data_IF_388469797619
#
_entry.id   IF_388469797619
#
_cell.length_a   1.000
_cell.length_b   1.000
_cell.length_c   1.000
_cell.angle_alpha   90.00
_cell.angle_beta   90.00
_cell.angle_gamma   90.00
#
_symmetry.space_group_name_H-M   'P 1'
#
loop_
_entity.id
_entity.type
_entity.pdbx_description
1 polymer ?
#
# COMPACT_ATOMS: atom_id res chain seq x y z
N UNK A 1 36.35 -29.32 -65.44
CA UNK A 1 37.30 -30.26 -63.97
C UNK A 1 38.15 -29.68 -63.23
N UNK A 2 38.23 -29.54 -62.17
CA UNK A 2 39.20 -31.01 -61.60
C UNK A 2 38.47 -31.10 -60.24
N UNK A 3 38.76 -32.53 -59.90
CA UNK A 3 38.25 -33.27 -58.64
C UNK A 3 39.38 -32.83 -57.49
N UNK A 4 38.80 -32.97 -56.70
CA UNK A 4 39.39 -33.16 -54.79
C UNK A 4 38.43 -33.53 -54.05
N UNK A 5 37.78 -34.52 -53.67
CA UNK A 5 38.46 -35.27 -52.79
C UNK A 5 38.73 -35.09 -51.25
N UNK A 6 37.69 -36.18 -50.56
CA UNK A 6 37.33 -35.73 -49.24
C UNK A 6 38.09 -35.77 -47.67
N UNK A 7 37.45 -34.99 -46.74
CA UNK A 7 37.76 -35.16 -45.96
C UNK A 7 37.06 -35.17 -44.66
N UNK A 8 36.82 -36.20 -43.77
CA UNK A 8 35.58 -36.40 -42.40
C UNK A 8 36.15 -35.70 -41.21
N UNK A 9 35.14 -35.18 -40.47
CA UNK A 9 34.92 -34.99 -38.97
C UNK A 9 33.80 -34.94 -38.46
N UNK A 10 33.90 -35.47 -37.48
CA UNK A 10 32.88 -35.51 -36.52
C UNK A 10 32.85 -34.98 -35.33
N UNK A 11 31.76 -34.02 -34.87
CA UNK A 11 31.60 -34.28 -32.90
C UNK A 11 29.98 -33.49 -33.03
N UNK A 12 29.57 -34.44 -32.02
CA UNK A 12 28.40 -34.12 -31.41
C UNK A 12 28.44 -33.01 -30.33
N UNK A 13 28.21 -32.23 -30.06
CA UNK A 13 27.89 -31.12 -28.87
C UNK A 13 26.35 -30.75 -29.13
N UNK A 14 25.74 -31.34 -28.34
CA UNK A 14 24.99 -31.59 -26.69
C UNK A 14 24.62 -30.05 -26.20
N UNK A 15 23.71 -29.76 -26.03
CA UNK A 15 23.33 -28.20 -25.31
C UNK A 15 23.49 -27.69 -24.33
N UNK A 16 23.27 -26.48 -24.27
CA UNK A 16 22.45 -25.62 -23.13
C UNK A 16 21.71 -24.62 -23.76
N UNK A 17 20.31 -25.02 -23.19
CA UNK A 17 19.58 -24.94 -22.08
C UNK A 17 19.20 -23.57 -21.72
N UNK A 18 18.20 -22.87 -22.47
CA UNK A 18 17.62 -21.55 -21.74
C UNK A 18 18.94 -20.21 -20.74
N UNK A 19 18.93 -19.81 -21.88
CA UNK A 19 18.62 -18.57 -21.30
C UNK A 19 17.49 -17.56 -20.39
N UNK A 20 17.62 -18.33 -19.72
CA UNK A 20 16.34 -17.45 -18.73
C UNK A 20 17.20 -16.68 -18.03
N UNK A 21 16.78 -15.70 -18.24
CA UNK A 21 16.66 -14.07 -17.66
C UNK A 21 16.59 -14.48 -16.83
N UNK A 22 16.94 -14.13 -15.25
CA UNK A 22 16.63 -14.55 -14.28
C UNK A 22 15.39 -13.38 -14.01
N UNK A 23 14.60 -13.97 -13.03
CA UNK A 23 12.87 -12.98 -12.74
C UNK A 23 13.63 -11.55 -11.85
N UNK A 24 13.53 -10.38 -12.93
CA UNK A 24 13.93 -9.26 -11.86
C UNK A 24 13.65 -9.13 -10.71
N UNK A 25 14.36 -9.57 -9.95
CA UNK A 25 13.88 -8.94 -8.40
C UNK A 25 13.70 -7.69 -8.10
N UNK A 26 12.45 -7.29 -8.43
CA UNK A 26 12.11 -5.53 -7.86
C UNK A 26 12.52 -6.25 -6.34
N UNK A 27 13.69 -5.05 -5.88
CA UNK A 27 14.04 -4.95 -4.58
C UNK A 27 13.48 -3.87 -4.58
N UNK A 28 12.43 -3.59 -3.64
CA UNK A 28 11.18 -2.31 -3.33
C UNK A 28 12.10 -2.39 -2.14
N UNK A 29 12.34 -0.72 -1.45
CA UNK A 29 12.46 -0.74 -0.22
C UNK A 29 11.62 -0.38 0.85
N UNK A 30 11.75 -0.65 1.89
CA UNK A 30 10.65 -0.54 3.18
C UNK A 30 10.34 1.25 3.18
N UNK A 31 9.32 1.81 3.35
CA UNK A 31 9.11 3.46 3.53
C UNK A 31 9.52 3.17 4.86
N UNK A 32 10.10 4.59 5.36
CA UNK A 32 10.14 5.30 6.77
C UNK A 32 9.24 5.84 7.01
N UNK A 33 8.56 5.11 8.21
CA UNK A 33 7.03 6.40 8.18
C UNK A 33 7.33 6.85 9.68
N UNK A 34 7.02 8.49 9.55
CA UNK A 34 7.36 9.29 10.87
C UNK A 34 6.44 8.75 12.27
N UNK A 35 6.88 8.60 13.16
CA UNK A 35 6.10 8.77 14.30
C UNK A 35 5.88 9.76 15.01
N UNK A 36 4.24 9.09 14.95
CA UNK A 36 3.57 10.31 15.62
C UNK A 36 2.95 10.02 16.51
N UNK A 37 3.26 10.36 18.29
CA UNK A 37 2.88 9.40 18.97
C UNK A 37 1.58 10.15 19.90
N UNK A 38 1.89 12.08 19.56
CA UNK A 38 0.18 12.43 20.11
C UNK A 38 -0.29 12.53 19.17
N UNK A 39 -1.51 13.37 19.71
CA UNK A 39 -2.70 13.41 18.50
C UNK A 39 -2.50 14.93 18.08
N UNK A 40 -1.32 15.96 19.08
CA UNK A 40 -1.39 17.12 17.93
C UNK A 40 -0.37 16.98 17.16
N UNK A 41 0.68 15.93 17.10
CA UNK A 41 1.63 15.60 16.00
C UNK A 41 0.88 14.95 14.88
N UNK A 42 -0.17 14.34 15.06
CA UNK A 42 -1.14 13.77 14.04
C UNK A 42 -2.05 14.71 13.01
N UNK A 43 -2.78 15.31 14.35
CA UNK A 43 -3.37 16.44 13.81
C UNK A 43 -2.90 17.29 13.03
N UNK A 44 -1.29 18.09 13.44
CA UNK A 44 -0.78 18.67 12.58
C UNK A 44 -0.48 18.10 11.58
N UNK A 45 0.27 16.71 11.03
CA UNK A 45 0.68 16.56 10.01
C UNK A 45 -0.30 15.75 9.02
N UNK A 46 -1.68 15.94 9.78
CA UNK A 46 -3.17 15.40 8.33
C UNK A 46 -3.39 16.55 7.69
N UNK A 47 -4.09 16.10 6.40
CA UNK A 47 -4.67 16.56 5.73
C UNK A 47 -6.40 17.03 6.15
N UNK A 48 -6.54 16.35 6.92
CA UNK A 48 -7.79 16.43 7.13
C UNK A 48 -8.33 14.71 8.50
N UNK A 49 -8.96 15.35 9.39
CA UNK A 49 -9.10 15.11 10.80
C UNK A 49 -11.04 14.49 11.02
N UNK A 50 -11.28 13.48 10.94
CA UNK A 50 -12.33 12.64 11.12
C UNK A 50 -12.42 12.21 11.90
N UNK A 51 -13.92 11.84 12.52
CA UNK A 51 -14.49 10.71 13.52
C UNK A 51 -15.81 10.00 12.34
N UNK A 52 -15.53 8.88 12.44
CA UNK A 52 -16.15 7.72 11.77
C UNK A 52 -16.49 7.02 12.39
N UNK A 53 -18.16 6.83 12.28
CA UNK A 53 -19.04 5.87 13.03
C UNK A 53 -19.49 4.47 12.33
N UNK A 54 -19.23 4.46 10.35
CA UNK A 54 -19.70 3.34 10.25
C UNK A 54 -17.60 3.40 9.12
N UNK A 55 -17.56 2.43 9.03
CA UNK A 55 -16.61 1.72 8.13
C UNK A 55 -17.18 0.48 7.03
N UNK A 56 -17.38 0.47 6.16
CA UNK A 56 -17.34 -0.62 5.02
C UNK A 56 -16.53 -1.25 4.22
N UNK A 57 -16.03 -2.64 4.03
CA UNK A 57 -15.36 -2.70 2.60
C UNK A 57 -15.16 -2.05 1.31
N UNK A 58 -14.44 -1.70 0.72
CA UNK A 58 -14.58 -1.02 -0.66
C UNK A 58 -13.08 -1.69 -1.54
N UNK A 59 -12.77 -2.80 -1.60
CA UNK A 59 -11.85 -3.37 -1.95
C UNK A 59 -10.59 -3.27 -1.35
N UNK A 60 -9.18 -2.66 -2.95
CA UNK A 60 -8.25 -2.27 -2.63
C UNK A 60 -7.97 -0.97 -3.26
N UNK A 61 -6.74 -0.92 -2.92
CA UNK A 61 -6.22 0.65 -3.46
C UNK A 61 -4.59 0.76 -3.26
N UNK A 62 -3.58 1.15 -4.12
CA UNK A 62 -2.67 1.07 -4.48
C UNK A 62 -1.73 2.13 -3.63
N UNK A 63 -1.27 2.20 -2.39
CA UNK A 63 -0.48 2.97 -1.80
C UNK A 63 1.21 2.96 -1.70
N UNK A 64 1.89 4.13 -2.41
CA UNK A 64 3.42 3.87 -2.69
C UNK A 64 3.72 2.62 -3.65
N UNK A 65 2.89 1.75 -4.48
CA UNK A 65 3.07 0.66 -4.93
C UNK A 65 2.84 -0.48 -4.51
N UNK A 66 2.06 -0.40 -2.88
CA UNK A 66 1.74 -1.52 -2.94
C UNK A 66 -0.02 -1.77 -2.53
N UNK A 67 -0.40 -2.84 -2.29
CA UNK A 67 -1.60 -3.34 -2.40
C UNK A 67 -2.20 -3.05 -0.70
N UNK A 68 -3.41 -1.96 -0.63
CA UNK A 68 -3.96 -1.46 0.87
C UNK A 68 -4.98 -1.73 0.70
N UNK A 69 -5.73 -2.14 1.77
CA UNK A 69 -7.52 -2.23 2.03
C UNK A 69 -8.06 -0.98 1.65
N UNK A 70 -9.17 -0.78 1.02
CA UNK A 70 -9.79 0.44 0.95
C UNK A 70 -11.10 -0.13 1.86
N UNK A 71 -11.67 1.32 2.19
CA UNK A 71 -12.85 1.30 3.02
C UNK A 71 -13.96 2.65 2.73
N UNK A 72 -15.13 2.40 2.18
CA UNK A 72 -16.50 3.48 2.59
C UNK A 72 -16.64 3.72 3.98
N UNK A 73 -15.93 4.96 4.24
CA UNK A 73 -16.50 5.75 5.84
C UNK A 73 -17.37 6.72 5.75
N UNK A 74 -18.18 7.15 6.37
CA UNK A 74 -19.33 8.00 6.60
C UNK A 74 -18.48 9.12 7.99
N UNK A 75 -18.20 10.05 7.57
CA UNK A 75 -17.76 11.31 8.45
C UNK A 75 -19.21 11.88 9.30
N UNK A 76 -18.76 11.39 10.94
CA UNK A 76 -19.60 11.18 12.19
C UNK A 76 -19.48 12.95 12.45
N UNK A 77 -17.55 13.38 12.68
CA UNK A 77 -17.55 14.22 13.27
C UNK A 77 -16.26 15.02 11.90
N UNK A 78 -15.99 16.47 12.05
CA UNK A 78 -14.82 16.54 11.63
C UNK A 78 -14.17 17.68 12.25
N UNK A 79 -12.74 17.53 12.96
CA UNK A 79 -12.11 18.12 13.35
C UNK A 79 -11.05 18.64 12.89
N UNK A 80 -10.70 18.40 11.03
CA UNK A 80 -9.36 18.92 10.35
C UNK A 80 -9.86 18.82 9.10
N UNK A 81 -9.86 19.90 8.26
CA UNK A 81 -10.03 19.48 6.89
C UNK A 81 -11.03 19.77 5.68
N UNK A 82 -11.36 19.63 4.59
CA UNK A 82 -12.47 19.91 4.09
C UNK A 82 -13.97 19.14 3.93
N UNK A 83 -13.24 18.11 4.45
CA UNK A 83 -14.54 16.89 4.21
C UNK A 83 -16.04 17.26 5.19
N UNK A 84 -16.99 16.81 5.02
CA UNK A 84 -17.84 17.38 5.48
C UNK A 84 -18.79 16.25 6.45
N UNK A 85 -19.82 16.58 7.49
CA UNK A 85 -20.66 15.54 8.21
C UNK A 85 -21.81 15.18 7.47
N UNK A 86 -21.65 13.69 7.37
CA UNK A 86 -22.47 13.17 6.45
C UNK A 86 -22.07 12.40 5.03
N UNK A 87 -20.54 13.10 5.03
CA UNK A 87 -20.07 12.53 3.31
C UNK A 87 -19.63 10.85 3.57
N UNK A 88 -19.38 10.44 2.46
CA UNK A 88 -18.97 8.92 2.57
C UNK A 88 -17.66 9.47 1.71
N UNK A 89 -16.47 9.13 2.52
CA UNK A 89 -15.12 8.98 1.45
C UNK A 89 -14.70 7.73 1.05
N UNK A 90 -14.38 7.31 0.05
CA UNK A 90 -12.89 6.49 -0.11
C UNK A 90 -11.71 6.71 0.75
N UNK A 91 -11.26 5.34 1.50
CA UNK A 91 -10.08 5.84 2.28
C UNK A 91 -9.08 4.43 2.38
N UNK A 92 -8.39 4.67 1.64
CA UNK A 92 -6.82 3.56 2.04
C UNK A 92 -6.47 3.30 3.23
N UNK A 93 -6.46 2.11 4.16
CA UNK A 93 -5.78 1.72 5.09
C UNK A 93 -4.25 1.37 4.90
N UNK A 94 -3.27 2.39 4.67
CA UNK A 94 -1.96 2.87 4.68
C UNK A 94 -1.59 1.26 4.84
N UNK A 95 -0.90 0.49 4.46
CA UNK A 95 -0.15 -0.33 5.15
C UNK A 95 1.56 -0.38 5.32
N UNK A 96 1.73 -1.69 6.64
CA UNK A 96 3.44 -1.41 6.57
C UNK A 96 4.00 -2.37 5.46
N UNK A 97 4.78 -1.72 4.70
CA UNK A 97 5.12 -2.21 3.94
C UNK A 97 6.29 -3.06 4.01
N UNK A 98 6.84 -3.03 5.50
CA UNK A 98 7.64 -3.99 6.04
C UNK A 98 7.32 -5.30 6.91
N UNK A 99 5.71 -5.34 6.75
CA UNK A 99 5.25 -6.28 7.87
C UNK A 99 4.69 -7.43 6.84
N UNK A 100 4.47 -8.39 7.28
CA UNK A 100 3.64 -9.52 6.83
C UNK A 100 2.48 -9.05 6.19
N UNK A 101 2.17 -9.09 4.84
CA UNK A 101 1.64 -8.63 3.84
C UNK A 101 -0.14 -8.75 4.29
N UNK A 102 -0.94 -7.94 4.18
CA UNK A 102 -0.40 -6.47 3.93
C UNK A 102 -0.36 -5.62 5.08
N UNK A 103 -1.09 -6.38 6.55
CA UNK A 103 -0.77 -5.71 7.80
C UNK A 103 -0.19 -7.04 8.37
N UNK A 104 0.74 -6.80 9.27
CA UNK A 104 1.09 -7.28 9.99
C UNK A 104 0.04 -7.85 11.49
N UNK A 105 -0.08 -7.09 12.09
CA UNK A 105 -0.84 -6.97 13.39
C UNK A 105 -2.22 -6.75 13.29
N UNK A 106 -3.06 -6.79 12.06
CA UNK A 106 -4.23 -6.42 11.63
C UNK A 106 -4.29 -4.97 10.77
N UNK A 107 -5.60 -4.93 10.66
CA UNK A 107 -6.36 -3.28 9.60
C UNK A 107 -6.19 -2.65 10.11
N UNK A 108 -5.89 -1.20 10.98
CA UNK A 108 -6.49 -0.68 11.56
C UNK A 108 -7.73 -0.21 11.51
N UNK A 109 -8.33 0.22 10.66
CA UNK A 109 -9.81 0.39 9.83
C UNK A 109 -10.53 -0.96 10.62
N UNK A 110 -10.00 -2.07 10.45
CA UNK A 110 -11.35 -2.76 11.63
C UNK A 110 -11.25 -2.92 12.81
N UNK A 111 -10.73 -1.66 13.29
CA UNK A 111 -11.19 -1.43 14.99
C UNK A 111 -12.74 -1.57 15.05
N UNK A 112 -12.91 -1.17 16.14
CA UNK A 112 -14.37 -0.92 17.42
C UNK A 112 -14.54 0.57 17.01
N UNK A 113 -15.52 0.91 16.10
CA UNK A 113 -15.81 1.90 15.79
C UNK A 113 -16.93 2.54 17.42
N UNK A 114 -16.45 4.05 17.42
CA UNK A 114 -16.57 5.55 16.23
C UNK A 114 -14.55 5.41 15.78
N UNK A 115 -13.91 5.92 15.58
CA UNK A 115 -12.91 5.83 15.16
C UNK A 115 -12.64 6.82 14.42
N UNK A 116 -11.68 7.79 15.01
CA UNK A 116 -11.03 8.91 14.66
C UNK A 116 -9.77 8.36 13.81
N UNK A 117 -10.11 8.82 12.49
CA UNK A 117 -8.92 8.82 11.15
C UNK A 117 -7.98 10.04 11.39
N UNK A 118 -6.82 10.17 10.78
CA UNK A 118 -6.14 10.65 10.13
C UNK A 118 -5.68 10.58 8.89
N UNK A 119 -5.66 11.57 8.26
CA UNK A 119 -6.33 11.40 6.85
C UNK A 119 -5.06 12.44 5.80
N UNK A 120 -4.36 11.67 4.93
CA UNK A 120 -3.72 13.01 3.65
C UNK A 120 -4.61 12.85 2.64
N UNK A 121 -4.09 13.40 2.06
CA UNK A 121 -4.92 13.67 0.39
C UNK A 121 -3.56 13.28 -0.35
N UNK A 122 -3.30 12.20 -1.42
CA UNK A 122 -2.63 12.18 -2.60
C UNK A 122 -3.31 12.01 -3.37
N UNK A 123 -3.11 13.00 -4.42
CA UNK A 123 -4.07 13.58 -5.87
C UNK A 123 -5.53 13.49 -5.82
N UNK A 124 -6.28 13.47 -4.71
CA UNK A 124 -7.60 13.16 -4.83
C UNK A 124 -8.29 12.18 -4.16
N UNK A 125 -7.03 11.42 -3.57
CA UNK A 125 -7.02 9.95 -3.11
C UNK A 125 -7.01 10.13 -1.21
N UNK A 126 -7.84 10.08 -0.67
CA UNK A 126 -7.70 9.80 0.87
C UNK A 126 -7.20 8.41 1.29
N UNK A 127 -6.30 8.72 2.35
CA UNK A 127 -5.36 7.43 2.85
C UNK A 127 -5.19 7.89 4.48
N UNK A 128 -5.20 6.84 5.30
CA UNK A 128 -4.52 7.47 6.54
C UNK A 128 -2.92 7.88 6.64
N UNK A 129 -2.41 8.42 7.53
CA UNK A 129 -1.37 9.36 7.17
C UNK A 129 -0.21 8.34 7.63
N UNK A 130 -0.15 7.38 8.44
CA UNK A 130 0.96 6.35 8.62
C UNK A 130 -0.05 4.94 8.68
N UNK A 131 0.53 3.62 8.58
CA UNK A 131 -0.14 2.63 9.05
C UNK A 131 -0.06 2.50 10.46
N UNK A 132 0.53 3.02 11.28
CA UNK A 132 0.96 3.19 12.85
C UNK A 132 -0.06 4.17 13.58
N UNK A 133 -0.14 5.41 12.69
CA UNK A 133 -0.41 6.99 13.39
C UNK A 133 -1.60 6.95 12.85
N UNK A 134 -2.47 6.35 11.52
CA UNK A 134 -3.36 6.76 11.33
C UNK A 134 -5.34 6.82 11.85
N UNK A 135 -4.94 6.05 12.53
CA UNK A 135 -6.33 5.81 13.71
C UNK A 135 -6.03 5.32 14.95
N UNK A 136 -7.03 6.13 15.37
CA UNK A 136 -7.69 6.07 17.10
C UNK A 136 -8.79 6.05 17.63
N UNK A 137 -9.08 5.36 19.00
CA UNK A 137 -10.30 5.53 19.21
C UNK A 137 -10.86 6.62 19.07
N UNK A 138 -12.13 7.04 19.01
CA UNK A 138 -12.96 8.47 19.08
C UNK A 138 -14.02 8.06 20.63
N UNK A 139 -13.55 9.09 21.67
CA UNK A 139 -13.64 8.68 23.19
C UNK A 139 -15.42 9.78 23.26
#
# INVERSE_FOLDING_TARGET
MPVTAALAASTLLAGCAGIGTPPFVESRSCASWAALETHEERLAESDAVIVADTITPDGTAEVMGFDANAYRVTVAAVEKGPLEVGETVRVASTADNCAARPYGDGDPLLGDPPLRLYLTDVDGSWRTLTPFDGVAPAD
#
